data_IF_093140118885
#
_entry.id   IF_093140118885
#
_cell.length_a   1.000
_cell.length_b   1.000
_cell.length_c   1.000
_cell.angle_alpha   90.00
_cell.angle_beta   90.00
_cell.angle_gamma   90.00
#
_symmetry.space_group_name_H-M   'P 1'
#
loop_
_entity.id
_entity.type
_entity.pdbx_description
1 polymer ?
#
# COMPACT_ATOMS: atom_id res chain seq x y z
N UNK A 1 -6.28 -18.96 -9.25
CA UNK A 1 -6.92 -17.74 -9.48
C UNK A 1 -7.87 -17.63 -9.80
N UNK A 2 -9.09 -17.44 -9.93
CA UNK A 2 -10.32 -17.35 -11.34
C UNK A 2 -9.97 -16.05 -12.03
N UNK A 3 -9.92 -16.20 -13.51
CA UNK A 3 -10.30 -15.10 -14.45
C UNK A 3 -10.82 -13.72 -14.13
N UNK A 4 -12.22 -13.64 -13.24
CA UNK A 4 -12.35 -12.15 -12.91
C UNK A 4 -11.63 -11.74 -11.65
N UNK A 5 -11.07 -12.34 -10.98
CA UNK A 5 -10.32 -12.17 -9.66
C UNK A 5 -8.80 -11.40 -10.65
N UNK A 6 -8.33 -12.23 -11.55
CA UNK A 6 -7.06 -11.85 -11.63
C UNK A 6 -7.56 -10.35 -12.84
N UNK A 7 -8.20 -10.36 -12.92
CA UNK A 7 -8.85 -9.13 -13.71
C UNK A 7 -8.80 -8.04 -12.84
N UNK A 8 -9.58 -8.35 -11.81
CA UNK A 8 -9.71 -6.92 -10.49
C UNK A 8 -8.84 -7.16 -9.71
N UNK A 9 -7.42 -7.56 -9.81
CA UNK A 9 -6.15 -7.63 -9.19
C UNK A 9 -4.69 -6.97 -10.21
N UNK A 10 -5.23 -6.87 -11.21
CA UNK A 10 -4.49 -6.58 -12.41
C UNK A 10 -5.13 -4.87 -12.34
N UNK A 11 -6.27 -4.79 -12.29
CA UNK A 11 -7.11 -2.69 -12.26
C UNK A 11 -6.27 -2.79 -11.13
N UNK A 12 -6.46 -3.12 -9.36
CA UNK A 12 -5.71 -2.18 -9.12
C UNK A 12 -3.99 -2.29 -8.85
N UNK A 13 -3.43 -3.45 -9.28
CA UNK A 13 -2.38 -2.74 -9.89
C UNK A 13 -2.03 -1.62 -10.34
N UNK A 14 -2.81 -1.47 -11.63
CA UNK A 14 -2.46 -0.41 -12.44
C UNK A 14 -2.83 1.15 -11.59
N UNK A 15 -3.78 1.08 -10.75
CA UNK A 15 -4.25 1.82 -10.69
C UNK A 15 -3.18 2.37 -9.04
N UNK A 16 -2.41 1.47 -8.53
CA UNK A 16 -1.77 2.13 -7.53
C UNK A 16 -0.34 1.97 -8.03
N UNK A 17 -0.04 1.74 -9.55
CA UNK A 17 1.39 2.26 -10.36
C UNK A 17 0.62 4.37 -10.81
N UNK A 18 -0.34 4.08 -11.26
CA UNK A 18 -0.40 6.03 -11.55
C UNK A 18 -0.60 6.36 -10.13
N UNK A 19 -0.70 6.49 -9.45
CA UNK A 19 -0.69 6.74 -8.23
C UNK A 19 0.74 7.10 -7.54
N UNK A 20 1.51 6.13 -7.54
CA UNK A 20 2.53 6.64 -7.76
C UNK A 20 3.58 7.35 -8.87
N UNK A 21 3.38 7.10 -9.84
CA UNK A 21 3.47 8.13 -10.83
C UNK A 21 3.51 9.95 -10.25
N UNK A 22 1.82 9.91 -10.09
CA UNK A 22 1.21 11.12 -9.22
C UNK A 22 2.26 11.54 -8.00
N UNK A 23 2.29 10.65 -7.38
CA UNK A 23 3.29 11.18 -6.14
C UNK A 23 4.91 11.66 -6.48
N UNK A 24 5.25 11.02 -7.67
CA UNK A 24 6.90 11.26 -8.01
C UNK A 24 6.57 12.93 -8.60
N UNK A 25 5.51 13.18 -9.20
CA UNK A 25 5.02 14.20 -10.23
C UNK A 25 5.35 15.19 -9.12
N UNK A 26 4.38 15.06 -7.81
CA UNK A 26 4.04 16.28 -6.85
C UNK A 26 5.38 16.25 -5.89
N UNK A 27 5.92 15.54 -5.49
CA UNK A 27 7.33 15.57 -4.63
C UNK A 27 8.51 15.98 -5.40
N UNK A 28 8.62 15.81 -6.92
CA UNK A 28 9.28 16.70 -7.69
C UNK A 28 9.18 18.20 -7.69
N UNK A 29 8.32 18.82 -7.20
CA UNK A 29 8.28 20.52 -7.33
C UNK A 29 8.00 20.86 -8.55
N UNK A 30 7.36 20.03 -9.62
CA UNK A 30 6.90 20.84 -10.98
C UNK A 30 5.82 21.57 -10.96
N UNK A 31 4.95 21.25 -9.58
CA UNK A 31 3.61 21.53 -9.58
C UNK A 31 3.90 23.05 -8.53
N UNK A 32 4.05 23.92 -9.67
CA UNK A 32 4.02 25.67 -8.72
C UNK A 32 3.16 26.44 -9.02
N UNK A 33 2.84 26.68 -7.60
CA UNK A 33 1.27 27.43 -7.33
C UNK A 33 0.83 26.95 -6.24
N UNK A 34 1.03 26.07 -5.68
CA UNK A 34 -0.35 25.29 -4.98
C UNK A 34 0.14 25.41 -3.82
N UNK A 35 -0.64 25.69 -2.78
CA UNK A 35 -0.52 25.93 -0.91
C UNK A 35 -0.09 24.60 -0.88
N UNK A 36 1.43 24.82 -0.10
CA UNK A 36 2.19 23.77 0.67
C UNK A 36 1.19 23.00 1.79
N UNK A 37 0.19 23.32 2.32
CA UNK A 37 -0.33 22.65 2.90
C UNK A 37 -1.53 21.50 2.30
N UNK A 38 -1.82 21.87 0.64
CA UNK A 38 -2.58 21.27 0.40
C UNK A 38 -2.18 20.07 0.00
N UNK A 39 -0.66 20.74 -0.53
CA UNK A 39 0.67 19.26 -0.95
C UNK A 39 0.67 18.61 -0.11
N UNK A 40 0.43 18.71 0.64
CA UNK A 40 1.28 17.87 1.73
C UNK A 40 -0.35 16.93 2.09
N UNK A 41 -0.95 17.42 2.39
CA UNK A 41 -2.63 16.95 2.54
C UNK A 41 -2.78 15.67 1.42
N UNK A 42 -2.29 16.16 0.08
CA UNK A 42 -2.54 15.30 -0.79
C UNK A 42 -1.44 14.08 -0.84
N UNK A 43 -0.84 14.32 -0.73
CA UNK A 43 0.54 13.53 -0.52
C UNK A 43 0.21 12.54 0.41
N UNK A 44 0.18 12.79 1.23
CA UNK A 44 -0.50 12.02 2.46
C UNK A 44 -2.01 11.70 2.33
N UNK A 45 -2.31 11.80 1.01
CA UNK A 45 -3.43 11.01 0.96
C UNK A 45 -3.07 9.73 0.09
N UNK A 46 -2.64 9.64 -0.86
CA UNK A 46 -2.13 9.30 -1.86
C UNK A 46 -1.52 8.19 -1.35
N UNK A 47 -0.36 8.20 -0.38
CA UNK A 47 0.17 7.49 0.02
C UNK A 47 -0.47 6.35 0.81
N UNK A 48 -1.73 7.11 2.13
CA UNK A 48 -2.59 5.73 2.10
C UNK A 48 -3.32 5.34 1.31
N UNK A 49 -3.97 6.00 0.26
CA UNK A 49 -4.90 5.12 -0.92
C UNK A 49 -4.25 3.68 -1.62
N UNK A 50 -2.02 4.31 -1.74
CA UNK A 50 -1.69 3.16 -2.26
C UNK A 50 -1.46 2.15 -1.04
N UNK A 51 -1.34 2.30 0.23
CA UNK A 51 -1.25 1.24 0.88
C UNK A 51 -2.70 0.39 1.11
N UNK A 52 -3.66 1.19 0.81
CA UNK A 52 -4.92 0.38 1.27
C UNK A 52 -4.96 -0.45 -0.30
N UNK A 53 -4.94 0.39 -1.40
CA UNK A 53 -4.56 -0.82 -3.04
C UNK A 53 -3.97 -2.24 -2.78
N UNK A 54 -2.79 -2.17 -2.10
CA UNK A 54 -1.84 -3.17 -1.58
C UNK A 54 -2.82 -3.88 -1.02
N UNK A 55 -3.12 -3.68 0.05
CA UNK A 55 -3.80 -3.95 1.31
C UNK A 55 -4.96 -5.55 0.44
N UNK A 56 -5.81 -4.28 -0.74
CA UNK A 56 -7.09 -4.98 -0.88
C UNK A 56 -6.61 -5.95 -1.85
N UNK A 57 -5.43 -5.83 -3.15
CA UNK A 57 -4.53 -6.66 -3.91
C UNK A 57 -4.21 -8.13 -3.50
N UNK A 58 -3.75 -8.20 -2.43
CA UNK A 58 -3.25 -9.51 -1.72
C UNK A 58 -4.42 -9.68 -0.93
N UNK A 59 -5.03 -9.13 -0.46
CA UNK A 59 -6.64 -9.92 -0.21
C UNK A 59 -7.13 -10.84 -1.57
N UNK A 60 -7.60 -10.10 -2.64
CA UNK A 60 -8.10 -10.84 -3.50
C UNK A 60 -6.97 -11.80 -4.07
N UNK A 61 -5.84 -11.91 -3.80
CA UNK A 61 -4.84 -12.71 -4.55
C UNK A 61 -4.78 -13.84 -3.66
N UNK A 62 -5.19 -14.04 -1.97
CA UNK A 62 -4.77 -14.68 -0.84
C UNK A 62 -6.46 -15.09 -0.57
N UNK A 63 -7.50 -14.65 -0.93
CA UNK A 63 -9.13 -14.93 -0.35
C UNK A 63 -9.18 -16.14 0.36
N UNK A 64 -8.87 -16.89 -0.10
CA UNK A 64 -8.63 -18.73 0.60
C UNK A 64 -8.20 -18.56 2.43
N UNK A 65 -6.72 -17.94 2.19
CA UNK A 65 -6.04 -17.98 3.81
C UNK A 65 -6.96 -16.76 4.28
N UNK A 66 -7.10 -15.90 4.02
CA UNK A 66 -8.01 -14.70 4.81
C UNK A 66 -9.33 -15.62 4.95
N UNK A 67 -10.17 -16.27 4.41
CA UNK A 67 -11.09 -16.68 4.55
C UNK A 67 -10.75 -17.42 6.04
N UNK A 68 -10.13 -18.24 6.20
CA UNK A 68 -9.66 -19.12 7.19
C UNK A 68 -9.38 -18.46 8.58
N UNK A 69 -8.92 -16.87 8.79
CA UNK A 69 -8.48 -15.90 9.38
C UNK A 69 -9.52 -15.05 10.02
N UNK A 70 -10.34 -14.81 9.19
CA UNK A 70 -11.60 -14.21 9.35
C UNK A 70 -12.62 -14.03 8.80
N UNK A 71 -14.24 -14.59 9.58
CA UNK A 71 -15.17 -14.80 8.59
C UNK A 71 -16.02 -13.64 8.63
N UNK A 72 -15.81 -12.65 9.01
CA UNK A 72 -16.11 -10.88 9.06
C UNK A 72 -15.45 -9.85 8.03
N UNK A 73 -14.69 -10.43 7.11
CA UNK A 73 -14.04 -9.32 5.94
C UNK A 73 -15.37 -8.35 5.22
N UNK A 74 -16.39 -8.73 5.33
CA UNK A 74 -17.48 -7.87 4.79
C UNK A 74 -17.72 -6.90 6.37
N UNK A 75 -17.36 -5.85 5.85
CA UNK A 75 -17.52 -4.31 6.34
C UNK A 75 -16.04 -4.26 6.88
N UNK A 76 -15.19 -4.71 6.93
CA UNK A 76 -14.03 -3.93 7.17
C UNK A 76 -13.10 -3.23 6.39
N UNK A 77 -13.87 -1.46 6.18
CA UNK A 77 -13.13 -0.58 5.30
C UNK A 77 -12.21 0.31 6.02
N UNK A 78 -11.63 -0.32 7.60
CA UNK A 78 -11.14 0.80 7.81
C UNK A 78 -9.41 -0.05 7.80
N UNK A 79 -8.96 0.52 6.90
CA UNK A 79 -7.29 0.53 6.56
C UNK A 79 -6.45 -0.06 7.77
N UNK A 80 -6.95 0.35 9.18
CA UNK A 80 -6.03 0.23 10.27
C UNK A 80 -6.06 -1.71 10.30
N UNK A 81 -7.44 -2.15 10.58
CA UNK A 81 -8.28 -3.03 11.06
C UNK A 81 -7.69 -4.19 9.79
N UNK A 82 -7.69 -3.95 8.72
CA UNK A 82 -6.99 -5.13 7.44
C UNK A 82 -5.52 -4.85 7.86
N UNK A 83 -4.88 -3.83 7.60
CA UNK A 83 -3.45 -4.08 7.80
C UNK A 83 -3.13 -4.70 9.20
N UNK A 84 -3.88 -5.09 10.65
CA UNK A 84 -3.62 -5.71 11.44
C UNK A 84 -3.87 -7.21 10.85
N UNK A 85 -5.11 -7.65 10.27
CA UNK A 85 -5.54 -8.69 9.99
C UNK A 85 -4.26 -9.76 8.87
N UNK A 86 -4.11 -9.08 7.78
CA UNK A 86 -2.98 -8.92 7.08
C UNK A 86 -2.05 -9.37 7.42
N UNK A 87 -1.76 -8.80 8.60
CA UNK A 87 -0.21 -8.56 9.71
C UNK A 87 -0.19 -10.13 10.35
N UNK A 88 -1.39 -10.60 10.75
CA UNK A 88 -1.52 -11.87 11.30
C UNK A 88 -1.25 -13.36 10.36
N UNK A 89 -1.58 -12.93 9.12
CA UNK A 89 -0.92 -13.75 8.53
C UNK A 89 0.05 -14.15 7.22
N UNK A 90 0.65 -12.45 7.08
CA UNK A 90 1.83 -12.27 6.63
C UNK A 90 2.65 -11.48 7.45
N UNK A 91 3.23 -11.64 8.23
CA UNK A 91 3.96 -10.72 9.29
C UNK A 91 5.05 -9.55 8.35
N UNK A 92 5.13 -9.82 7.07
CA UNK A 92 6.20 -8.85 5.74
C UNK A 92 5.00 -8.50 4.82
N UNK A 93 4.05 -8.62 5.39
CA UNK A 93 3.09 -8.19 4.78
C UNK A 93 3.34 -6.49 4.17
N UNK A 94 3.91 -5.57 5.16
CA UNK A 94 3.82 -4.02 4.59
C UNK A 94 4.94 -4.43 4.05
N UNK A 95 4.85 -2.93 2.83
CA UNK A 95 6.26 -2.37 1.50
C UNK A 95 7.42 -2.67 2.91
N UNK A 96 8.80 -3.24 2.58
CA UNK A 96 9.75 -3.29 2.58
C UNK A 96 10.39 -2.83 1.79
N UNK A 97 11.44 -1.46 2.25
CA UNK A 97 12.07 -0.24 1.60
C UNK A 97 13.32 -1.05 1.02
N UNK A 98 13.56 -1.18 -0.47
CA UNK A 98 15.04 -1.77 -0.59
C UNK A 98 15.54 -0.58 -1.47
N UNK A 99 17.56 -0.34 -1.00
CA UNK A 99 17.99 0.21 -1.36
C UNK A 99 18.72 0.31 -2.99
N UNK A 100 19.11 -1.10 -3.51
CA UNK A 100 19.60 -1.88 -4.21
C UNK A 100 19.41 -2.81 -4.77
N UNK A 101 18.83 -3.31 -5.74
CA UNK A 101 19.06 -4.67 -5.96
C UNK A 101 20.25 -5.28 -6.56
N UNK A 102 20.81 -5.93 -5.91
CA UNK A 102 21.72 -6.86 -6.05
C UNK A 102 21.76 -8.47 -6.78
N UNK A 103 22.71 -8.97 -7.48
CA UNK A 103 22.84 -10.40 -7.59
C UNK A 103 22.31 -11.28 -6.78
N UNK A 104 22.52 -10.93 -5.73
CA UNK A 104 22.40 -11.61 -4.38
C UNK A 104 20.87 -11.60 -3.46
N UNK A 105 19.97 -10.33 -4.13
CA UNK A 105 18.98 -10.42 -3.89
C UNK A 105 18.62 -8.58 -3.16
N UNK A 106 17.60 -8.63 -2.69
CA UNK A 106 17.07 -6.89 -2.34
C UNK A 106 18.01 -6.84 -0.69
N UNK A 107 18.59 -5.44 -1.39
CA UNK A 107 19.59 -4.83 0.27
C UNK A 107 18.09 -3.91 0.82
N UNK A 108 17.96 -4.52 1.82
CA UNK A 108 16.93 -3.61 2.45
C UNK A 108 17.09 -2.88 3.38
N UNK A 109 16.80 -1.70 3.19
CA UNK A 109 17.02 -0.16 3.51
C UNK A 109 17.12 -0.25 5.25
N UNK A 110 18.22 0.28 5.94
CA UNK A 110 18.07 0.03 7.42
C UNK A 110 16.89 1.27 7.88
N UNK A 111 16.95 2.19 7.93
CA UNK A 111 16.24 3.44 8.07
C UNK A 111 15.70 4.20 7.24
N UNK A 112 15.05 5.22 7.82
CA UNK A 112 14.56 7.03 7.09
C UNK A 112 13.13 6.51 6.46
N UNK A 113 12.35 5.62 6.48
CA UNK A 113 11.10 5.09 5.98
C UNK A 113 10.30 5.05 6.98
N UNK A 114 8.40 4.98 5.98
CA UNK A 114 7.58 4.75 6.48
C UNK A 114 7.03 3.65 7.11
N UNK A 115 7.57 3.31 8.58
CA UNK A 115 6.92 1.87 9.26
C UNK A 115 5.27 1.59 9.43
N UNK A 116 4.93 0.53 9.66
CA UNK A 116 3.77 0.21 9.67
C UNK A 116 3.11 1.19 11.32
N UNK A 117 3.70 1.38 12.14
CA UNK A 117 3.55 2.06 13.30
C UNK A 117 3.22 3.69 12.55
N UNK A 118 3.91 4.08 11.74
CA UNK A 118 4.00 5.59 11.70
C UNK A 118 2.89 5.69 10.78
N UNK A 119 2.37 4.86 10.22
CA UNK A 119 0.65 5.02 9.20
C UNK A 119 -0.23 5.04 10.13
N UNK A 120 -0.10 4.68 11.17
CA UNK A 120 -1.55 4.53 12.36
C UNK A 120 -1.99 6.23 13.15
N UNK A 121 -0.44 6.94 12.83
CA UNK A 121 -0.29 8.04 13.54
C UNK A 121 -0.61 9.21 12.04
N UNK A 122 -0.28 8.92 11.09
CA UNK A 122 -0.65 9.92 9.80
C UNK A 122 -2.49 10.29 9.78
N UNK A 123 -3.10 9.96 10.71
CA UNK A 123 -4.79 9.49 10.77
C UNK A 123 -5.15 10.11 12.11
#
# INVERSE_FOLDING_TARGET
>A
MNSRKRQKYLKLMFECRKRIETLHDLASGEFGGVYLQVLIETEALQLRKLLELIAFSSLISHEAAYRTVTQNIDGVWKAKRIMCELGKINQNFYPLPVSEITNDGWKKLKGGYLTKKTIYCIV
#
